data_IF_073246465842
#
_entry.id   IF_073246465842
#
_cell.length_a   1.000
_cell.length_b   1.000
_cell.length_c   1.000
_cell.angle_alpha   90.00
_cell.angle_beta   90.00
_cell.angle_gamma   90.00
#
_symmetry.space_group_name_H-M   'P 1'
#
loop_
_entity.id
_entity.type
_entity.pdbx_description
1 polymer ?
2 non-polymer ?
3 non-polymer ?
4 water ?
#
# COMPACT_ATOMS: atom_id res chain seq x y z
N UNK A 3 16.43 -1.85 19.40
CA UNK A 3 15.82 -2.74 20.46
C UNK A 3 14.29 -2.69 20.42
N UNK A 4 13.72 -1.66 19.83
CA UNK A 4 12.27 -1.63 19.55
C UNK A 4 12.04 -2.37 18.25
N UNK A 5 10.96 -3.15 18.19
CA UNK A 5 10.53 -3.77 16.95
C UNK A 5 10.18 -2.66 15.99
N UNK A 6 10.67 -2.72 14.77
CA UNK A 6 10.38 -1.73 13.77
C UNK A 6 9.51 -2.35 12.67
N UNK A 7 8.38 -1.71 12.41
CA UNK A 7 7.46 -2.18 11.40
C UNK A 7 7.20 -1.14 10.31
N UNK A 8 7.43 -1.50 9.05
CA UNK A 8 7.08 -0.63 7.92
C UNK A 8 5.70 -1.02 7.46
N UNK A 9 4.80 -0.06 7.38
CA UNK A 9 3.47 -0.29 6.90
C UNK A 9 3.35 0.47 5.56
N UNK A 10 3.05 -0.27 4.51
CA UNK A 10 2.79 0.29 3.18
C UNK A 10 1.54 1.16 3.16
N UNK A 11 1.50 2.19 2.31
CA UNK A 11 0.36 3.07 2.26
C UNK A 11 -0.68 2.59 1.25
N UNK A 12 -0.39 2.67 -0.05
CA UNK A 12 -1.43 2.29 -1.01
C UNK A 12 -1.65 0.76 -0.99
N UNK A 13 -2.92 0.38 -0.84
CA UNK A 13 -3.32 -1.01 -0.80
C UNK A 13 -3.24 -1.61 0.59
N UNK A 14 -2.94 -0.81 1.60
CA UNK A 14 -2.79 -1.30 2.96
C UNK A 14 -3.46 -0.34 3.91
N UNK A 15 -3.07 0.94 3.82
CA UNK A 15 -3.74 2.01 4.55
C UNK A 15 -4.81 2.68 3.74
N UNK A 16 -4.49 2.97 2.48
CA UNK A 16 -5.33 3.78 1.61
C UNK A 16 -5.89 2.89 0.51
N UNK A 17 -7.17 3.03 0.22
CA UNK A 17 -7.85 2.17 -0.74
C UNK A 17 -7.65 2.70 -2.16
N UNK A 18 -6.44 2.43 -2.68
CA UNK A 18 -6.06 2.76 -4.05
C UNK A 18 -6.97 2.06 -5.07
N UNK A 19 -7.25 0.79 -4.86
CA UNK A 19 -8.00 0.02 -5.86
C UNK A 19 -9.43 0.52 -6.03
N UNK A 20 -10.14 0.67 -4.92
CA UNK A 20 -11.46 1.24 -4.88
C UNK A 20 -11.58 2.68 -5.39
N UNK A 21 -10.64 3.53 -5.01
CA UNK A 21 -10.66 4.92 -5.41
C UNK A 21 -10.40 5.03 -6.90
N UNK A 22 -9.44 4.26 -7.39
CA UNK A 22 -9.09 4.23 -8.80
C UNK A 22 -10.33 3.76 -9.60
N UNK A 23 -10.97 2.67 -9.16
CA UNK A 23 -12.06 2.14 -10.01
C UNK A 23 -13.20 3.13 -10.11
N UNK A 24 -13.55 3.75 -9.00
CA UNK A 24 -14.60 4.73 -8.95
C UNK A 24 -14.31 5.91 -9.86
N UNK A 25 -13.12 6.47 -9.71
CA UNK A 25 -12.79 7.63 -10.53
C UNK A 25 -12.61 7.28 -12.02
N UNK A 26 -12.15 6.08 -12.34
CA UNK A 26 -11.98 5.68 -13.73
C UNK A 26 -13.37 5.59 -14.39
N UNK A 27 -14.28 4.93 -13.68
CA UNK A 27 -15.64 4.73 -14.23
C UNK A 27 -16.37 6.07 -14.41
N UNK A 28 -16.15 7.02 -13.52
CA UNK A 28 -16.79 8.32 -13.57
C UNK A 28 -16.23 9.15 -14.75
N UNK A 29 -14.92 9.07 -14.94
CA UNK A 29 -14.27 9.84 -16.01
C UNK A 29 -14.43 9.21 -17.39
N UNK A 30 -14.47 7.89 -17.43
CA UNK A 30 -14.44 7.16 -18.70
C UNK A 30 -15.61 6.15 -18.69
N UNK A 31 -16.83 6.66 -18.63
CA UNK A 31 -18.00 5.78 -18.50
C UNK A 31 -18.21 4.87 -19.72
N UNK A 32 -17.64 5.20 -20.87
CA UNK A 32 -17.87 4.40 -22.07
C UNK A 32 -16.80 3.36 -22.28
N UNK A 33 -15.81 3.30 -21.38
CA UNK A 33 -14.73 2.34 -21.48
C UNK A 33 -15.03 1.10 -20.62
N UNK A 34 -14.49 -0.04 -21.02
CA UNK A 34 -14.61 -1.22 -20.15
C UNK A 34 -13.68 -1.02 -18.95
N UNK A 35 -13.94 -1.77 -17.89
CA UNK A 35 -13.15 -1.65 -16.66
C UNK A 35 -12.94 -3.04 -16.07
N UNK A 36 -12.15 -3.11 -15.00
CA UNK A 36 -11.87 -4.37 -14.33
C UNK A 36 -12.49 -4.31 -12.95
N UNK A 37 -13.49 -5.17 -12.70
CA UNK A 37 -14.18 -5.20 -11.43
C UNK A 37 -13.11 -5.68 -10.41
N UNK A 38 -13.18 -5.29 -9.16
CA UNK A 38 -12.12 -5.68 -8.20
C UNK A 38 -11.93 -7.20 -8.08
N UNK A 39 -13.03 -7.98 -8.17
CA UNK A 39 -12.94 -9.45 -8.09
C UNK A 39 -12.07 -10.00 -9.19
N UNK A 40 -11.97 -9.28 -10.31
CA UNK A 40 -11.23 -9.72 -11.49
C UNK A 40 -9.82 -9.14 -11.63
N UNK A 41 -9.46 -8.26 -10.71
CA UNK A 41 -8.09 -7.77 -10.66
C UNK A 41 -7.11 -8.89 -10.38
N UNK A 42 -6.04 -8.94 -11.18
CA UNK A 42 -4.91 -9.85 -11.00
C UNK A 42 -3.62 -9.11 -11.30
N UNK A 43 -2.63 -9.28 -10.44
CA UNK A 43 -1.32 -8.69 -10.61
C UNK A 43 -1.28 -7.26 -10.03
N UNK A 44 -0.13 -6.87 -9.48
CA UNK A 44 0.04 -5.56 -8.88
C UNK A 44 -0.40 -4.44 -9.81
N UNK A 45 0.04 -4.46 -11.07
CA UNK A 45 -0.09 -3.27 -11.92
C UNK A 45 -1.43 -3.15 -12.56
N UNK A 46 -2.19 -2.14 -12.11
CA UNK A 46 -3.46 -1.79 -12.71
C UNK A 46 -3.25 -1.45 -14.19
N UNK A 47 -2.23 -0.62 -14.47
CA UNK A 47 -2.08 -0.09 -15.82
C UNK A 47 -1.88 -1.27 -16.78
N UNK A 48 -1.08 -2.25 -16.37
CA UNK A 48 -0.78 -3.43 -17.22
C UNK A 48 -2.02 -4.27 -17.51
N UNK A 49 -2.88 -4.50 -16.51
CA UNK A 49 -4.12 -5.24 -16.76
C UNK A 49 -5.10 -4.47 -17.63
N UNK A 50 -5.15 -3.15 -17.46
CA UNK A 50 -6.04 -2.34 -18.28
C UNK A 50 -5.55 -2.25 -19.72
N UNK A 51 -4.23 -2.25 -19.92
CA UNK A 51 -3.67 -2.19 -21.26
C UNK A 51 -3.88 -3.46 -22.06
N UNK A 52 -3.98 -4.58 -21.34
CA UNK A 52 -4.32 -5.89 -21.94
C UNK A 52 -5.80 -5.93 -22.30
N UNK A 53 -6.61 -5.23 -21.52
CA UNK A 53 -8.04 -5.16 -21.78
C UNK A 53 -8.32 -4.50 -23.14
N UNK A 54 -7.72 -3.33 -23.41
CA UNK A 54 -7.57 -2.77 -24.78
C UNK A 54 -6.47 -1.69 -24.96
N UNK A 55 -6.14 -1.42 -26.22
CA UNK A 55 -5.38 -0.23 -26.61
C UNK A 55 -5.82 1.10 -25.97
N UNK A 56 -4.82 1.78 -25.41
CA UNK A 56 -5.03 3.11 -24.88
C UNK A 56 -5.51 3.16 -23.45
N UNK A 57 -5.97 2.03 -22.91
CA UNK A 57 -6.49 2.01 -21.54
C UNK A 57 -5.41 2.14 -20.47
N UNK A 58 -4.19 1.69 -20.77
CA UNK A 58 -3.11 1.87 -19.82
C UNK A 58 -2.92 3.37 -19.54
N UNK A 59 -2.86 4.18 -20.61
CA UNK A 59 -2.64 5.61 -20.49
C UNK A 59 -3.81 6.32 -19.80
N UNK A 60 -5.03 5.85 -20.05
CA UNK A 60 -6.21 6.42 -19.44
C UNK A 60 -6.22 6.07 -17.91
N UNK A 61 -5.81 4.87 -17.57
CA UNK A 61 -5.70 4.47 -16.14
C UNK A 61 -4.70 5.39 -15.43
N UNK A 62 -3.52 5.52 -16.02
CA UNK A 62 -2.44 6.37 -15.44
C UNK A 62 -2.94 7.78 -15.23
N UNK A 63 -3.77 8.30 -16.14
CA UNK A 63 -4.31 9.64 -16.01
C UNK A 63 -5.17 9.88 -14.77
N UNK A 64 -5.74 8.80 -14.22
CA UNK A 64 -6.52 8.91 -13.00
C UNK A 64 -5.65 9.24 -11.82
N UNK A 65 -4.58 8.48 -11.65
CA UNK A 65 -3.73 8.71 -10.48
C UNK A 65 -2.74 9.85 -10.62
N UNK A 66 -2.49 10.28 -11.86
CA UNK A 66 -1.78 11.52 -12.06
C UNK A 66 -2.62 12.75 -11.74
N UNK A 67 -3.94 12.63 -11.60
CA UNK A 67 -4.78 13.77 -11.44
C UNK A 67 -4.70 14.31 -10.00
N UNK A 68 -4.85 15.60 -9.90
CA UNK A 68 -4.94 16.25 -8.61
C UNK A 68 -6.09 15.61 -7.83
N UNK A 69 -5.85 15.51 -6.55
CA UNK A 69 -6.76 14.97 -5.57
C UNK A 69 -6.93 13.48 -5.52
N UNK A 70 -6.31 12.74 -6.45
CA UNK A 70 -6.48 11.30 -6.45
C UNK A 70 -5.95 10.70 -5.14
N UNK A 71 -4.71 10.99 -4.82
CA UNK A 71 -4.13 10.40 -3.60
C UNK A 71 -4.83 10.94 -2.37
N UNK A 72 -5.06 12.24 -2.33
CA UNK A 72 -5.61 12.81 -1.13
C UNK A 72 -7.02 12.25 -0.78
N UNK A 73 -7.79 11.94 -1.82
CA UNK A 73 -9.19 11.56 -1.62
C UNK A 73 -9.40 10.06 -1.45
N UNK A 74 -8.33 9.28 -1.39
CA UNK A 74 -8.47 7.87 -1.09
C UNK A 74 -9.05 7.66 0.29
N UNK A 75 -9.94 6.69 0.38
CA UNK A 75 -10.53 6.33 1.67
C UNK A 75 -9.61 5.36 2.37
N UNK A 76 -9.49 5.44 3.70
CA UNK A 76 -8.73 4.44 4.44
C UNK A 76 -9.39 3.06 4.31
N UNK A 77 -8.61 2.01 4.30
CA UNK A 77 -9.14 0.62 4.25
C UNK A 77 -9.72 0.36 5.64
N UNK A 78 -10.73 -0.49 5.74
CA UNK A 78 -11.35 -0.77 7.04
C UNK A 78 -10.33 -1.15 8.08
N UNK A 79 -10.38 -0.52 9.26
CA UNK A 79 -9.52 -0.90 10.36
C UNK A 79 -8.10 -0.39 10.32
N UNK A 80 -7.69 0.23 9.23
CA UNK A 80 -6.29 0.56 9.01
C UNK A 80 -5.84 1.66 9.97
N UNK A 81 -6.62 2.72 10.09
CA UNK A 81 -6.23 3.86 10.91
C UNK A 81 -6.16 3.44 12.36
N UNK A 82 -7.22 2.75 12.80
CA UNK A 82 -7.27 2.26 14.17
C UNK A 82 -6.10 1.33 14.51
N UNK A 83 -5.82 0.39 13.62
CA UNK A 83 -4.76 -0.58 13.84
C UNK A 83 -3.39 0.06 13.94
N UNK A 84 -3.10 0.94 12.99
CA UNK A 84 -1.80 1.61 12.97
C UNK A 84 -1.63 2.56 14.16
N UNK A 85 -2.69 3.25 14.56
CA UNK A 85 -2.61 4.03 15.78
C UNK A 85 -2.28 3.17 17.01
N UNK A 86 -2.98 2.06 17.13
CA UNK A 86 -2.70 1.14 18.24
C UNK A 86 -1.30 0.60 18.18
N UNK A 87 -0.86 0.17 16.99
CA UNK A 87 0.46 -0.39 16.78
C UNK A 87 1.58 0.55 17.20
N UNK A 88 1.47 1.80 16.76
CA UNK A 88 2.46 2.83 17.08
C UNK A 88 2.56 3.11 18.59
N UNK A 89 1.42 2.96 19.28
CA UNK A 89 1.31 3.25 20.71
C UNK A 89 1.88 2.10 21.57
N UNK A 90 2.14 0.96 20.95
CA UNK A 90 2.65 -0.20 21.68
C UNK A 90 4.06 0.05 22.15
N UNK A 91 4.34 -0.44 23.36
CA UNK A 91 5.71 -0.41 23.87
C UNK A 91 6.65 -1.12 22.95
N UNK A 92 7.88 -0.60 22.83
CA UNK A 92 8.94 -1.24 22.08
C UNK A 92 8.56 -1.51 20.63
N UNK A 93 7.78 -0.59 20.05
CA UNK A 93 7.32 -0.74 18.69
C UNK A 93 7.37 0.63 18.01
N UNK A 94 8.13 0.69 16.92
CA UNK A 94 8.23 1.90 16.07
C UNK A 94 7.62 1.58 14.72
N UNK A 95 6.70 2.43 14.27
CA UNK A 95 5.98 2.26 13.03
C UNK A 95 6.35 3.37 12.07
N UNK A 96 6.72 2.97 10.85
CA UNK A 96 6.90 3.90 9.76
C UNK A 96 5.96 3.60 8.61
N UNK A 97 5.50 4.64 7.93
CA UNK A 97 4.65 4.44 6.78
C UNK A 97 5.61 4.51 5.58
N UNK A 98 5.71 3.42 4.83
CA UNK A 98 6.67 3.31 3.74
C UNK A 98 5.91 3.26 2.41
N UNK A 99 6.10 4.27 1.56
CA UNK A 99 5.26 4.45 0.40
C UNK A 99 6.06 4.88 -0.81
N UNK A 100 5.67 4.36 -1.98
CA UNK A 100 6.30 4.72 -3.26
C UNK A 100 5.46 5.73 -4.00
N UNK A 101 6.06 6.84 -4.40
CA UNK A 101 5.31 7.83 -5.18
C UNK A 101 5.31 7.43 -6.68
N UNK A 102 4.39 8.01 -7.45
CA UNK A 102 4.45 7.89 -8.92
C UNK A 102 5.57 8.75 -9.51
N UNK A 103 5.80 8.59 -10.82
CA UNK A 103 6.84 9.32 -11.53
C UNK A 103 6.51 10.82 -11.57
N UNK A 104 5.24 11.13 -11.76
CA UNK A 104 4.78 12.50 -11.89
C UNK A 104 4.59 13.05 -10.50
N UNK A 105 5.32 14.09 -10.14
CA UNK A 105 5.53 14.36 -8.71
C UNK A 105 4.78 15.62 -8.30
N UNK A 106 3.95 16.16 -9.17
CA UNK A 106 3.32 17.45 -8.83
C UNK A 106 2.41 17.45 -7.59
N UNK A 107 1.63 16.40 -7.45
CA UNK A 107 0.60 16.26 -6.39
C UNK A 107 0.93 15.09 -5.41
N UNK A 108 1.51 14.01 -5.89
CA UNK A 108 1.48 12.75 -5.13
C UNK A 108 2.21 12.85 -3.77
N UNK A 109 3.49 13.28 -3.73
CA UNK A 109 4.16 13.45 -2.44
C UNK A 109 3.39 14.36 -1.54
N UNK A 110 3.02 15.55 -2.03
CA UNK A 110 2.28 16.47 -1.21
C UNK A 110 1.02 15.84 -0.62
N UNK A 111 0.22 15.21 -1.47
CA UNK A 111 -1.08 14.69 -0.99
C UNK A 111 -0.91 13.54 -0.03
N UNK A 112 0.17 12.77 -0.17
CA UNK A 112 0.44 11.66 0.75
C UNK A 112 0.74 12.19 2.16
N UNK A 113 1.56 13.25 2.25
CA UNK A 113 1.78 13.91 3.53
C UNK A 113 0.46 14.47 4.07
N UNK A 114 -0.36 15.10 3.24
CA UNK A 114 -1.62 15.64 3.67
C UNK A 114 -2.57 14.58 4.21
N UNK A 115 -2.60 13.43 3.53
CA UNK A 115 -3.45 12.34 3.93
C UNK A 115 -3.01 11.79 5.29
N UNK A 116 -1.70 11.57 5.47
CA UNK A 116 -1.19 11.11 6.79
C UNK A 116 -1.54 12.11 7.90
N UNK A 117 -1.42 13.41 7.64
CA UNK A 117 -1.77 14.40 8.65
C UNK A 117 -3.28 14.25 9.00
N UNK A 118 -4.11 14.15 7.96
CA UNK A 118 -5.56 14.05 8.09
C UNK A 118 -5.97 12.89 8.98
N UNK A 119 -5.38 11.72 8.74
CA UNK A 119 -5.82 10.52 9.50
C UNK A 119 -5.05 10.15 10.72
N UNK A 120 -3.77 10.61 10.82
CA UNK A 120 -2.93 10.25 11.95
C UNK A 120 -2.40 11.39 12.78
N UNK A 121 -2.56 12.62 12.27
CA UNK A 121 -2.17 13.82 12.98
C UNK A 121 -0.79 14.31 12.60
N UNK A 122 -0.51 15.58 12.90
CA UNK A 122 0.80 16.18 12.60
C UNK A 122 2.00 15.42 13.11
N UNK A 123 1.92 14.85 14.30
CA UNK A 123 3.13 14.20 14.83
C UNK A 123 3.50 12.91 14.06
N UNK A 124 2.55 12.35 13.33
CA UNK A 124 2.83 11.13 12.59
C UNK A 124 3.58 11.38 11.28
N UNK A 125 3.67 12.63 10.87
CA UNK A 125 4.39 13.00 9.63
C UNK A 125 5.87 12.58 9.67
N UNK A 126 6.44 12.58 10.87
CA UNK A 126 7.83 12.19 11.13
C UNK A 126 8.09 10.70 10.80
N UNK A 127 7.03 9.91 10.66
CA UNK A 127 7.10 8.47 10.43
C UNK A 127 6.99 8.06 8.98
N UNK A 128 6.92 9.03 8.08
CA UNK A 128 6.81 8.74 6.63
C UNK A 128 8.14 8.57 5.97
N UNK A 129 8.26 7.50 5.19
CA UNK A 129 9.40 7.25 4.32
C UNK A 129 8.89 7.11 2.90
N UNK A 130 9.24 8.08 2.05
CA UNK A 130 8.88 7.99 0.65
C UNK A 130 10.07 7.45 -0.14
N UNK A 131 9.87 6.34 -0.83
CA UNK A 131 10.97 5.75 -1.58
C UNK A 131 10.40 4.85 -2.67
N UNK A 132 11.10 4.75 -3.79
CA UNK A 132 10.79 3.70 -4.78
C UNK A 132 11.45 2.37 -4.49
N UNK A 133 12.40 2.34 -3.56
CA UNK A 133 13.09 1.14 -3.24
C UNK A 133 12.90 0.83 -1.77
N UNK A 134 12.05 -0.16 -1.46
CA UNK A 134 11.82 -0.51 -0.05
C UNK A 134 12.86 -1.41 0.58
N UNK A 135 13.69 -2.02 -0.26
CA UNK A 135 14.69 -2.95 0.25
C UNK A 135 15.81 -2.25 0.95
N UNK A 136 15.97 -0.92 0.73
CA UNK A 136 17.02 -0.17 1.42
C UNK A 136 16.50 0.46 2.67
N UNK A 137 15.25 0.16 3.04
CA UNK A 137 14.73 0.56 4.33
C UNK A 137 14.76 -0.65 5.26
N UNK A 138 15.41 -0.52 6.43
CA UNK A 138 15.64 -1.63 7.34
C UNK A 138 14.57 -1.63 8.42
N UNK A 139 14.10 -2.84 8.75
CA UNK A 139 13.07 -3.02 9.76
C UNK A 139 12.94 -4.51 9.99
N UNK A 140 12.09 -4.86 10.95
CA UNK A 140 11.81 -6.27 11.25
C UNK A 140 10.70 -6.81 10.35
N UNK A 141 9.73 -5.94 10.02
CA UNK A 141 8.59 -6.31 9.21
C UNK A 141 8.26 -5.27 8.19
N UNK A 142 7.81 -5.73 7.04
CA UNK A 142 7.17 -4.89 6.04
C UNK A 142 5.81 -5.48 5.69
N UNK A 143 4.73 -4.73 5.92
CA UNK A 143 3.37 -5.13 5.60
C UNK A 143 2.98 -4.39 4.35
N UNK A 144 2.81 -5.15 3.26
CA UNK A 144 2.75 -4.58 1.94
C UNK A 144 2.02 -5.51 1.02
N UNK A 145 1.12 -4.95 0.21
CA UNK A 145 0.23 -5.75 -0.69
C UNK A 145 0.90 -6.16 -2.00
N UNK A 146 2.11 -5.67 -2.30
CA UNK A 146 2.76 -6.10 -3.53
C UNK A 146 3.57 -7.39 -3.35
N UNK A 147 3.28 -8.45 -4.13
CA UNK A 147 4.00 -9.72 -3.91
C UNK A 147 5.53 -9.65 -4.09
N UNK A 148 5.94 -8.91 -5.11
CA UNK A 148 7.36 -8.92 -5.53
C UNK A 148 8.01 -7.61 -5.10
N UNK A 149 8.80 -7.63 -4.02
CA UNK A 149 9.41 -6.40 -3.50
C UNK A 149 10.91 -6.54 -3.66
N UNK A 150 11.47 -5.80 -4.61
CA UNK A 150 12.89 -5.97 -4.95
C UNK A 150 13.49 -4.61 -5.15
N UNK A 151 14.81 -4.61 -5.25
CA UNK A 151 15.52 -3.34 -5.33
C UNK A 151 17.01 -3.57 -5.18
N UNK A 152 17.69 -2.52 -4.78
CA UNK A 152 19.14 -2.52 -4.67
C UNK A 152 19.72 -3.45 -3.63
N UNK A 153 18.97 -3.77 -2.58
CA UNK A 153 19.42 -4.65 -1.53
C UNK A 153 18.93 -6.07 -1.76
N UNK A 154 19.82 -7.02 -2.10
CA UNK A 154 19.37 -8.39 -2.34
C UNK A 154 18.87 -9.13 -1.10
N UNK A 155 19.27 -8.74 0.11
CA UNK A 155 18.81 -9.40 1.34
C UNK A 155 18.30 -8.38 2.35
N UNK A 156 17.08 -7.91 2.11
CA UNK A 156 16.44 -6.93 3.02
C UNK A 156 16.35 -7.50 4.43
N UNK A 157 16.37 -6.63 5.40
CA UNK A 157 16.41 -7.00 6.79
C UNK A 157 15.00 -7.36 7.27
N UNK A 158 13.98 -6.86 6.59
CA UNK A 158 12.61 -7.18 7.01
C UNK A 158 12.11 -8.54 6.50
N UNK A 159 11.15 -9.09 7.24
CA UNK A 159 10.25 -10.11 6.71
C UNK A 159 9.06 -9.38 6.01
N UNK A 160 8.82 -9.67 4.75
CA UNK A 160 7.65 -9.15 4.03
C UNK A 160 6.43 -10.00 4.33
N UNK A 161 5.45 -9.39 4.96
CA UNK A 161 4.15 -10.04 5.17
C UNK A 161 3.19 -9.47 4.13
N UNK A 162 2.59 -10.36 3.33
CA UNK A 162 1.73 -9.92 2.24
C UNK A 162 0.38 -9.51 2.74
N UNK A 163 0.05 -8.24 2.58
CA UNK A 163 -1.29 -7.74 2.89
C UNK A 163 -2.26 -8.10 1.78
N UNK A 164 -3.33 -8.83 2.12
CA UNK A 164 -4.33 -9.19 1.16
C UNK A 164 -4.95 -7.97 0.44
N UNK A 165 -5.03 -8.10 -0.89
CA UNK A 165 -5.72 -7.17 -1.78
C UNK A 165 -6.36 -7.94 -2.91
N UNK A 166 -7.35 -7.32 -3.55
CA UNK A 166 -8.04 -7.97 -4.68
C UNK A 166 -7.05 -8.60 -5.68
N UNK A 167 -5.96 -7.89 -6.00
CA UNK A 167 -5.04 -8.35 -7.05
C UNK A 167 -4.13 -9.50 -6.65
N UNK A 168 -4.03 -9.82 -5.34
CA UNK A 168 -3.15 -10.88 -4.84
C UNK A 168 -3.87 -12.01 -4.07
N UNK A 169 -5.20 -11.93 -3.97
CA UNK A 169 -5.91 -12.77 -3.00
C UNK A 169 -5.86 -14.24 -3.44
N UNK A 170 -5.63 -14.48 -4.75
CA UNK A 170 -5.58 -15.85 -5.25
C UNK A 170 -4.20 -16.47 -5.31
N UNK A 171 -3.18 -15.63 -5.03
CA UNK A 171 -1.81 -16.05 -5.12
C UNK A 171 -1.32 -17.01 -4.09
N UNK A 172 -0.77 -18.12 -4.54
CA UNK A 172 -0.15 -19.05 -3.66
C UNK A 172 1.30 -18.60 -3.41
N UNK A 173 1.66 -18.37 -2.15
CA UNK A 173 3.02 -17.92 -1.80
C UNK A 173 3.97 -19.07 -1.58
N UNK A 174 5.27 -18.87 -1.77
CA UNK A 174 6.29 -19.86 -1.40
C UNK A 174 6.52 -19.84 0.13
N UNK A 175 6.28 -20.96 0.83
CA UNK A 175 6.64 -21.02 2.25
C UNK A 175 8.07 -20.52 2.42
N UNK A 176 8.41 -19.78 3.47
CA UNK A 176 7.52 -19.51 4.60
C UNK A 176 6.83 -18.14 4.49
N UNK A 177 6.59 -17.65 3.28
CA UNK A 177 5.91 -16.35 3.15
C UNK A 177 4.49 -16.43 3.68
N UNK A 178 4.10 -15.35 4.34
CA UNK A 178 3.00 -15.25 5.23
C UNK A 178 2.13 -14.01 4.85
N UNK A 179 0.82 -14.03 5.15
CA UNK A 179 -0.13 -12.91 4.87
C UNK A 179 -0.67 -12.30 6.11
N UNK A 180 -1.02 -11.02 6.02
CA UNK A 180 -1.93 -10.37 6.91
C UNK A 180 -3.22 -10.12 6.09
N UNK A 181 -4.32 -10.75 6.51
CA UNK A 181 -5.44 -10.89 5.59
C UNK A 181 -6.31 -9.65 5.40
N UNK A 182 -6.26 -8.78 6.40
CA UNK A 182 -6.94 -7.48 6.56
C UNK A 182 -6.51 -6.97 7.90
N UNK A 183 -6.86 -5.74 8.23
CA UNK A 183 -6.56 -5.18 9.53
C UNK A 183 -7.38 -5.82 10.65
N UNK A 184 -8.53 -6.44 10.29
CA UNK A 184 -9.28 -7.30 11.25
C UNK A 184 -8.56 -8.59 11.65
N UNK A 185 -7.66 -9.09 10.82
CA UNK A 185 -6.79 -10.22 11.11
C UNK A 185 -5.83 -9.83 12.29
N UNK A 186 -5.15 -10.81 12.85
CA UNK A 186 -4.41 -10.65 14.10
C UNK A 186 -2.96 -10.17 13.84
N UNK A 187 -2.81 -8.86 13.63
CA UNK A 187 -1.52 -8.24 13.35
C UNK A 187 -0.61 -8.28 14.58
N UNK A 188 -1.17 -8.23 15.77
CA UNK A 188 -0.35 -8.27 16.98
C UNK A 188 0.42 -9.59 17.08
N UNK A 189 -0.22 -10.71 16.69
CA UNK A 189 0.41 -12.01 16.66
C UNK A 189 1.59 -12.03 15.71
N UNK A 190 1.43 -11.42 14.52
CA UNK A 190 2.54 -11.32 13.59
C UNK A 190 3.69 -10.52 14.18
N UNK A 191 3.40 -9.34 14.77
CA UNK A 191 4.46 -8.55 15.40
C UNK A 191 5.15 -9.33 16.53
N UNK A 192 4.36 -9.96 17.40
CA UNK A 192 4.91 -10.67 18.56
C UNK A 192 5.83 -11.81 18.11
N UNK A 193 5.53 -12.45 16.98
CA UNK A 193 6.36 -13.53 16.48
C UNK A 193 7.81 -13.09 16.14
N UNK A 194 8.04 -11.79 15.95
CA UNK A 194 9.34 -11.24 15.63
C UNK A 194 10.05 -10.60 16.82
N UNK A 195 9.40 -10.52 17.98
CA UNK A 195 9.99 -9.92 19.18
C UNK A 195 10.94 -10.90 19.91
N UNK A 196 11.92 -10.40 20.64
CA UNK A 196 12.80 -11.28 21.45
C UNK A 196 12.05 -11.90 22.63
#
# INVERSE_FOLDING_TARGET
>A
GGRALRVLVNMDGVLADFEGGFLRKFRARFPDQPFIALEDRRGFWVSEQYGRLRPGLSEKAISIWESKNFFFELEPLPGAVEAVKEMASLQNTDVFICTSPIKMFKYCPYEKYAWVEKYFGPDFLEQIVLTRDKTVVSADLLIDDRPDITGAEPTPSWEHVLFTACHNQHLQLQPPRRRLHSWADDWKAILDSKRPC
#
